data_IF_348954359449
#
_entry.id   IF_348954359449
#
_cell.length_a   1.000
_cell.length_b   1.000
_cell.length_c   1.000
_cell.angle_alpha   90.00
_cell.angle_beta   90.00
_cell.angle_gamma   90.00
#
_symmetry.space_group_name_H-M   'P 1'
#
loop_
_entity.id
_entity.type
_entity.pdbx_description
1 polymer ?
#
# COMPACT_ATOMS: atom_id res chain seq x y z
N UNK A 1 37.48 -95.28 -39.45
CA UNK A 1 37.48 -94.44 -40.71
C UNK A 1 37.34 -93.45 -40.57
N UNK A 2 37.93 -92.36 -40.13
CA UNK A 2 37.83 -90.70 -40.34
C UNK A 2 38.37 -90.29 -41.50
N UNK A 3 37.79 -89.55 -42.82
CA UNK A 3 38.18 -88.87 -43.64
C UNK A 3 38.49 -87.50 -43.07
N UNK A 4 39.68 -87.12 -43.54
CA UNK A 4 40.35 -85.69 -43.18
C UNK A 4 39.98 -84.96 -44.82
N UNK A 5 39.04 -84.10 -44.24
CA UNK A 5 38.70 -82.72 -45.17
C UNK A 5 40.07 -81.58 -45.32
N UNK A 6 40.77 -81.19 -46.27
CA UNK A 6 41.69 -80.51 -46.46
C UNK A 6 41.54 -79.32 -46.42
N UNK A 7 42.52 -77.87 -46.44
CA UNK A 7 42.52 -77.06 -45.45
C UNK A 7 42.20 -76.23 -46.39
N UNK A 8 41.40 -74.92 -46.21
CA UNK A 8 40.62 -73.99 -47.56
C UNK A 8 41.71 -72.88 -47.44
N UNK A 9 41.92 -72.50 -48.33
CA UNK A 9 42.73 -71.20 -48.47
C UNK A 9 42.26 -69.89 -48.33
N UNK A 10 43.58 -69.18 -47.37
CA UNK A 10 43.01 -68.01 -46.78
C UNK A 10 42.31 -66.76 -47.92
N UNK A 11 41.39 -66.31 -47.56
CA UNK A 11 40.50 -65.28 -48.28
C UNK A 11 41.41 -63.96 -48.23
N UNK A 12 41.71 -63.32 -49.13
CA UNK A 12 42.52 -61.97 -49.15
C UNK A 12 41.32 -61.15 -48.74
N UNK A 13 41.19 -60.14 -48.02
CA UNK A 13 40.53 -58.52 -48.08
C UNK A 13 40.13 -58.23 -49.44
N UNK A 14 39.08 -58.08 -49.54
CA UNK A 14 39.05 -56.92 -50.84
C UNK A 14 39.14 -55.13 -50.14
N UNK A 15 39.90 -54.63 -50.95
CA UNK A 15 40.40 -53.76 -50.91
C UNK A 15 39.01 -52.98 -51.61
N UNK A 16 38.27 -51.89 -50.54
CA UNK A 16 37.67 -51.08 -50.97
C UNK A 16 37.69 -49.69 -51.96
N UNK A 17 37.86 -49.85 -53.04
CA UNK A 17 38.42 -48.55 -53.77
C UNK A 17 37.34 -47.01 -53.20
N UNK A 18 38.22 -46.69 -52.47
CA UNK A 18 37.60 -45.09 -52.24
C UNK A 18 37.09 -44.40 -53.64
N UNK A 19 36.34 -44.33 -54.30
CA UNK A 19 35.43 -43.65 -55.36
C UNK A 19 35.97 -41.94 -54.78
N UNK A 20 37.07 -41.42 -55.50
CA UNK A 20 37.45 -40.40 -55.46
C UNK A 20 36.03 -39.32 -55.90
N UNK A 21 35.41 -38.72 -55.16
CA UNK A 21 34.87 -37.86 -55.73
C UNK A 21 35.52 -36.62 -57.03
N UNK A 22 35.06 -36.28 -58.40
CA UNK A 22 35.61 -35.56 -59.55
C UNK A 22 35.18 -34.19 -58.97
N UNK A 23 35.84 -33.29 -59.08
CA UNK A 23 36.33 -31.98 -58.85
C UNK A 23 34.54 -31.20 -59.58
N UNK A 24 33.84 -31.09 -60.19
CA UNK A 24 32.96 -31.03 -60.44
C UNK A 24 31.08 -31.73 -59.69
N UNK A 25 31.59 -32.26 -59.29
CA UNK A 25 30.62 -33.15 -58.23
C UNK A 25 30.93 -32.43 -56.79
N UNK A 26 31.75 -31.87 -56.44
CA UNK A 26 32.43 -31.75 -55.40
C UNK A 26 31.85 -29.95 -55.52
N UNK A 27 31.80 -29.50 -56.19
CA UNK A 27 31.35 -27.76 -56.92
C UNK A 27 29.76 -27.77 -56.64
N UNK A 28 29.47 -28.82 -57.27
CA UNK A 28 27.70 -28.94 -57.14
C UNK A 28 27.30 -29.11 -55.84
N UNK A 29 27.65 -29.94 -55.48
CA UNK A 29 27.55 -30.35 -53.56
C UNK A 29 27.80 -29.05 -53.10
N UNK A 30 28.86 -28.01 -52.99
CA UNK A 30 28.73 -26.61 -52.64
C UNK A 30 27.89 -25.82 -53.20
N UNK A 31 27.42 -25.75 -53.89
CA UNK A 31 26.46 -24.89 -54.69
C UNK A 31 24.94 -25.21 -54.26
N UNK A 32 24.62 -26.57 -53.85
CA UNK A 32 23.81 -26.73 -53.48
C UNK A 32 23.26 -26.33 -52.16
N UNK A 33 24.43 -26.69 -51.36
CA UNK A 33 24.35 -26.51 -49.61
C UNK A 33 24.60 -24.90 -49.39
N UNK A 34 25.44 -24.41 -50.55
CA UNK A 34 25.43 -22.48 -50.03
C UNK A 34 23.77 -22.53 -50.63
N UNK A 35 22.86 -22.65 -51.73
CA UNK A 35 21.55 -22.16 -51.81
C UNK A 35 20.28 -23.06 -50.65
N UNK A 36 21.15 -24.02 -50.28
CA UNK A 36 20.21 -24.60 -49.00
C UNK A 36 20.27 -23.74 -47.75
N UNK A 37 21.29 -23.07 -47.68
CA UNK A 37 21.90 -22.24 -46.33
C UNK A 37 21.29 -20.65 -46.87
N UNK A 38 21.53 -20.66 -48.10
CA UNK A 38 20.69 -19.04 -48.58
C UNK A 38 19.23 -19.02 -48.33
N UNK A 39 18.70 -19.83 -48.56
CA UNK A 39 17.14 -20.54 -48.69
C UNK A 39 16.64 -20.50 -47.09
N UNK A 40 17.70 -20.78 -46.27
CA UNK A 40 17.22 -21.51 -44.93
C UNK A 40 17.16 -19.78 -43.73
N UNK A 41 18.53 -19.43 -44.50
CA UNK A 41 18.58 -17.89 -43.91
C UNK A 41 17.37 -17.39 -44.37
N UNK A 42 16.77 -17.23 -45.43
CA UNK A 42 16.08 -16.41 -46.11
C UNK A 42 14.45 -16.70 -45.66
N UNK A 43 14.62 -17.67 -45.07
CA UNK A 43 13.38 -18.81 -44.46
C UNK A 43 12.77 -18.44 -43.25
N UNK A 44 14.08 -18.16 -42.78
CA UNK A 44 14.05 -18.42 -40.84
C UNK A 44 14.17 -16.52 -40.57
N UNK A 45 14.50 -15.78 -41.51
CA UNK A 45 14.38 -14.44 -40.96
C UNK A 45 12.68 -13.93 -40.79
N UNK A 46 12.70 -13.31 -39.80
CA UNK A 46 11.39 -12.99 -39.89
C UNK A 46 11.18 -11.63 -40.76
N UNK A 47 10.28 -11.42 -41.97
CA UNK A 47 9.74 -11.01 -42.60
C UNK A 47 9.67 -9.42 -41.96
N UNK A 48 10.11 -8.57 -41.32
CA UNK A 48 9.75 -7.56 -40.51
C UNK A 48 7.74 -6.98 -41.38
N UNK A 49 6.92 -7.23 -40.54
CA UNK A 49 5.51 -7.03 -41.00
C UNK A 49 5.47 -5.31 -41.48
N UNK A 50 5.01 -5.18 -42.62
CA UNK A 50 4.61 -4.08 -42.86
C UNK A 50 3.82 -3.13 -42.23
N UNK A 51 3.22 -3.56 -41.10
CA UNK A 51 2.16 -2.79 -40.17
C UNK A 51 2.70 -3.14 -39.01
N UNK A 52 2.56 -1.81 -38.15
CA UNK A 52 2.50 -1.60 -36.51
C UNK A 52 1.31 -1.29 -36.11
N UNK A 53 1.09 -0.54 -35.37
CA UNK A 53 -0.18 -0.49 -34.15
C UNK A 53 0.12 0.40 -33.47
N UNK A 54 -1.09 1.39 -33.01
CA UNK A 54 -0.82 2.49 -32.34
C UNK A 54 -1.00 2.23 -31.17
N UNK A 55 -0.20 2.57 -29.93
CA UNK A 55 -0.31 2.15 -28.70
C UNK A 55 -0.50 3.71 -27.83
N UNK A 56 -1.19 3.22 -27.01
CA UNK A 56 -0.95 4.26 -25.72
C UNK A 56 0.18 3.88 -24.81
N UNK A 57 0.30 5.81 -25.39
CA UNK A 57 1.81 5.79 -24.10
C UNK A 57 1.70 7.52 -23.42
N UNK A 58 2.44 7.43 -22.29
CA UNK A 58 2.47 9.05 -21.84
C UNK A 58 3.91 9.56 -22.08
N UNK A 59 3.53 10.54 -23.13
CA UNK A 59 4.89 11.56 -22.92
C UNK A 59 4.55 12.56 -22.08
N UNK A 60 5.91 12.10 -21.41
CA UNK A 60 6.13 13.35 -20.08
C UNK A 60 7.98 13.11 -19.76
N UNK A 61 8.08 14.04 -19.20
CA UNK A 61 9.26 14.35 -18.94
C UNK A 61 9.16 13.69 -17.32
N UNK A 62 10.36 12.78 -16.79
CA UNK A 62 9.78 11.93 -15.48
C UNK A 62 11.11 12.65 -15.13
N UNK A 63 10.59 13.22 -13.83
CA UNK A 63 11.63 13.88 -13.01
C UNK A 63 11.45 12.76 -11.54
N UNK A 64 12.74 12.54 -11.18
CA UNK A 64 12.87 11.67 -9.96
C UNK A 64 13.76 12.55 -8.98
N UNK A 65 12.58 12.68 -7.85
CA UNK A 65 13.47 13.18 -6.65
C UNK A 65 12.83 12.39 -5.02
N UNK A 66 13.66 12.89 -4.05
CA UNK A 66 13.14 12.27 -2.45
C UNK A 66 12.08 13.33 -2.14
N UNK A 67 10.98 12.09 -2.11
CA UNK A 67 9.97 13.15 -1.13
C UNK A 67 9.56 12.73 0.36
N UNK A 68 9.27 14.26 0.48
CA UNK A 68 8.81 13.87 2.11
C UNK A 68 7.94 14.36 2.55
N UNK A 69 7.14 13.98 2.69
CA UNK A 69 5.10 13.56 3.10
C UNK A 69 4.79 14.55 4.20
N UNK A 70 3.94 15.35 3.96
CA UNK A 70 3.49 16.30 4.89
C UNK A 70 2.01 15.52 4.93
N UNK A 71 1.36 15.56 6.26
CA UNK A 71 0.25 14.99 6.47
C UNK A 71 -0.41 15.77 7.21
N UNK A 72 -1.88 16.17 6.94
CA UNK A 72 -2.84 16.99 7.84
C UNK A 72 -3.11 15.85 9.42
N UNK A 73 -2.23 16.04 10.21
CA UNK A 73 -2.09 15.51 11.67
C UNK A 73 -2.19 16.12 12.61
N UNK A 74 -2.91 15.95 13.67
CA UNK A 74 -2.70 16.77 15.12
C UNK A 74 -2.50 15.33 16.25
N UNK A 75 -1.71 15.61 16.66
CA UNK A 75 -0.58 15.15 17.82
C UNK A 75 -1.18 15.41 19.31
N UNK A 76 -1.99 14.61 20.26
CA UNK A 76 -1.76 14.24 21.30
C UNK A 76 -1.28 13.54 22.28
N UNK A 77 -0.58 14.42 23.37
CA UNK A 77 0.33 14.29 24.37
C UNK A 77 -0.21 14.02 26.10
N UNK A 78 0.55 13.41 26.37
CA UNK A 78 0.60 13.24 27.85
C UNK A 78 1.38 13.56 28.79
N UNK A 79 1.42 13.93 30.23
CA UNK A 79 2.93 14.04 30.81
C UNK A 79 2.41 12.93 31.50
N UNK A 80 3.67 12.62 32.19
CA UNK A 80 4.14 11.36 33.55
C UNK A 80 3.56 10.06 32.76
N UNK A 81 3.38 9.49 31.47
CA UNK A 81 2.86 8.51 30.89
C UNK A 81 3.80 7.53 31.51
N UNK A 82 2.89 6.32 32.14
CA UNK A 82 3.24 4.66 32.27
C UNK A 82 3.28 3.71 31.72
N UNK A 83 2.15 4.08 31.10
CA UNK A 83 1.64 3.14 29.58
C UNK A 83 0.17 3.34 29.28
N UNK A 84 0.24 2.64 28.37
CA UNK A 84 -1.12 3.35 27.38
C UNK A 84 -1.70 1.59 27.03
N UNK A 85 -2.92 1.79 27.32
CA UNK A 85 -4.05 0.86 26.92
C UNK A 85 -5.24 1.79 25.66
N UNK A 86 -4.47 0.59 24.95
CA UNK A 86 -5.17 1.54 23.37
C UNK A 86 -6.83 0.74 23.09
N UNK A 87 -7.95 1.64 23.24
CA UNK A 87 -9.23 1.32 22.28
C UNK A 87 -9.25 1.14 21.42
N UNK A 88 -9.33 1.95 20.69
CA UNK A 88 -8.87 2.31 19.00
C UNK A 88 -7.79 1.46 18.51
N UNK A 89 -8.30 1.05 16.90
CA UNK A 89 -7.10 0.05 16.43
C UNK A 89 -6.56 0.97 15.40
N UNK A 90 -5.61 0.88 15.41
CA UNK A 90 -4.27 1.57 14.44
C UNK A 90 -4.99 1.56 13.21
N UNK A 91 -4.87 2.89 12.57
CA UNK A 91 -5.14 3.18 11.27
C UNK A 91 -6.51 3.00 10.99
N UNK A 92 -7.52 2.81 12.14
CA UNK A 92 -8.96 3.02 12.01
C UNK A 92 -9.02 4.53 11.77
N UNK A 93 -10.38 4.80 11.29
CA UNK A 93 -11.84 5.91 10.83
C UNK A 93 -11.60 6.17 12.54
N UNK A 94 -11.60 7.62 13.13
CA UNK A 94 -12.92 7.68 14.59
C UNK A 94 -13.21 9.03 14.65
N UNK A 95 -14.58 8.95 14.76
CA UNK A 95 -15.47 10.47 15.23
C UNK A 95 -15.36 11.13 16.58
N UNK A 96 -15.47 12.27 16.35
CA UNK A 96 -15.34 12.79 17.76
C UNK A 96 -15.87 12.38 18.91
N UNK A 97 -15.48 12.44 19.69
CA UNK A 97 -15.63 11.34 21.29
C UNK A 97 -15.28 10.21 21.34
N UNK A 98 -15.27 9.07 20.11
CA UNK A 98 -14.65 8.03 20.29
C UNK A 98 -13.49 7.56 21.26
N UNK A 99 -13.64 6.91 22.03
CA UNK A 99 -12.74 6.74 22.40
C UNK A 99 -11.40 5.75 22.39
N UNK A 100 -10.60 6.55 22.07
CA UNK A 100 -9.11 6.41 21.79
C UNK A 100 -8.21 5.53 22.62
N UNK A 101 -7.93 5.69 23.65
CA UNK A 101 -7.05 5.22 24.44
C UNK A 101 -7.18 5.58 26.45
N UNK A 102 -6.77 4.78 27.08
CA UNK A 102 -6.24 5.00 28.68
C UNK A 102 -4.95 5.08 28.51
N UNK A 103 -4.70 6.27 29.14
CA UNK A 103 -2.90 6.46 29.66
C UNK A 103 -3.18 6.27 31.26
N UNK A 104 -2.45 5.48 31.45
CA UNK A 104 -2.15 5.14 33.34
C UNK A 104 -0.81 6.05 33.81
N UNK A 105 -0.93 6.52 34.94
CA UNK A 105 0.22 7.64 34.94
C UNK A 105 1.36 6.65 35.83
N UNK A 106 2.19 7.72 36.00
CA UNK A 106 3.60 7.21 36.83
C UNK A 106 2.67 6.76 38.20
N UNK A 107 2.85 5.93 39.10
CA UNK A 107 2.46 5.06 40.21
C UNK A 107 1.09 4.31 39.84
N UNK A 108 1.03 4.10 38.66
CA UNK A 108 0.08 3.10 38.34
C UNK A 108 1.04 1.50 37.88
N UNK A 109 1.12 0.39 38.87
CA UNK A 109 1.37 -0.83 38.45
C UNK A 109 0.72 -1.99 38.08
N UNK A 110 1.01 -3.16 37.05
CA UNK A 110 0.57 -3.72 36.64
C UNK A 110 0.30 -5.08 38.24
N UNK A 111 0.59 -4.49 39.11
CA UNK A 111 0.10 -5.13 40.62
C UNK A 111 -1.38 -4.98 41.07
N UNK A 112 -1.60 -3.67 40.24
CA UNK A 112 -3.17 -2.98 40.66
C UNK A 112 -4.01 -3.47 40.12
N UNK A 113 -3.39 -4.03 38.72
CA UNK A 113 -4.57 -5.05 38.23
C UNK A 113 -4.74 -6.55 38.30
N UNK A 114 -3.50 -6.83 38.40
CA UNK A 114 -3.38 -8.45 39.53
C UNK A 114 -4.54 -8.50 40.76
N UNK A 115 -4.83 -7.59 41.67
CA UNK A 115 -5.61 -7.00 42.96
C UNK A 115 -6.76 -7.06 42.87
N UNK A 116 -7.15 -5.84 41.40
CA UNK A 116 -8.48 -6.19 41.06
C UNK A 116 -9.03 -7.98 40.73
N UNK A 117 -8.11 -8.36 40.14
CA UNK A 117 -8.95 -9.63 39.28
C UNK A 117 -8.86 -10.33 40.52
N UNK A 118 -8.02 -10.91 41.49
CA UNK A 118 -8.18 -11.38 42.52
C UNK A 118 -9.29 -11.33 43.42
N UNK A 119 -9.88 -9.70 43.71
CA UNK A 119 -11.13 -9.61 44.02
C UNK A 119 -12.28 -9.87 43.87
N UNK A 120 -12.21 -9.85 42.25
CA UNK A 120 -13.10 -10.54 41.39
C UNK A 120 -13.41 -11.99 41.31
N UNK A 121 -12.35 -12.49 41.27
CA UNK A 121 -12.00 -14.12 41.45
C UNK A 121 -12.88 -14.96 42.81
N UNK A 122 -12.67 -13.81 44.33
CA UNK A 122 -12.60 -13.64 45.44
C UNK A 122 -14.49 -13.57 45.20
N UNK A 123 -15.19 -12.93 44.70
CA UNK A 123 -16.45 -12.49 44.67
C UNK A 123 -17.30 -13.56 43.93
N UNK A 124 -16.42 -13.93 42.28
CA UNK A 124 -16.79 -15.20 42.00
C UNK A 124 -17.18 -16.57 42.69
N UNK A 125 -16.09 -17.11 43.22
CA UNK A 125 -15.62 -18.38 44.40
C UNK A 125 -16.90 -18.20 45.39
N UNK A 126 -17.14 -16.89 45.94
CA UNK A 126 -17.49 -16.85 46.82
C UNK A 126 -19.61 -16.76 46.37
N UNK A 127 -19.79 -16.33 45.34
CA UNK A 127 -20.97 -16.21 44.89
C UNK A 127 -21.51 -17.58 44.09
N UNK A 128 -20.70 -18.46 43.84
CA UNK A 128 -21.00 -20.16 43.15
C UNK A 128 -20.91 -20.67 44.72
N UNK A 129 -20.23 -20.54 45.70
CA UNK A 129 -20.44 -20.78 47.11
C UNK A 129 -21.76 -20.93 47.92
N UNK A 130 -22.23 -19.33 47.47
CA UNK A 130 -23.89 -19.23 47.90
C UNK A 130 -25.02 -19.40 47.14
N UNK A 131 -25.06 -19.61 45.66
CA UNK A 131 -25.44 -20.47 45.01
C UNK A 131 -25.88 -21.78 44.78
N UNK A 132 -24.72 -22.41 45.19
CA UNK A 132 -24.40 -24.31 45.63
C UNK A 132 -25.48 -24.35 46.69
N UNK A 133 -25.36 -23.32 47.97
CA UNK A 133 -26.18 -23.49 49.07
C UNK A 133 -27.51 -23.63 49.02
N UNK A 134 -27.97 -22.79 47.82
CA UNK A 134 -29.38 -22.59 47.97
C UNK A 134 -30.20 -24.04 47.74
N UNK A 135 -31.11 -24.52 48.15
CA UNK A 135 -31.70 -25.16 47.66
C UNK A 135 -33.18 -25.06 46.79
N UNK A 136 -33.47 -23.64 46.38
CA UNK A 136 -34.73 -23.68 45.64
C UNK A 136 -34.10 -22.85 44.23
N UNK A 137 -34.38 -23.28 43.25
CA UNK A 137 -34.53 -23.06 42.03
C UNK A 137 -34.98 -21.09 41.58
N UNK A 138 -33.52 -20.27 41.07
CA UNK A 138 -34.07 -18.78 41.05
C UNK A 138 -34.30 -19.17 39.68
N UNK A 139 -35.55 -18.80 39.56
CA UNK A 139 -36.41 -18.30 37.79
C UNK A 139 -35.60 -17.31 37.47
N UNK A 140 -35.03 -16.08 37.57
CA UNK A 140 -34.91 -14.71 37.50
C UNK A 140 -33.23 -15.10 37.03
N UNK A 141 -32.54 -15.96 37.96
CA UNK A 141 -31.07 -16.13 37.34
C UNK A 141 -30.94 -16.90 36.55
N UNK A 142 -31.69 -17.53 36.49
CA UNK A 142 -32.07 -18.42 35.25
C UNK A 142 -32.27 -17.88 33.61
N UNK A 143 -32.87 -16.99 33.94
CA UNK A 143 -33.12 -16.05 32.95
C UNK A 143 -31.63 -15.49 32.24
N UNK A 144 -31.35 -14.68 33.35
CA UNK A 144 -30.06 -13.58 33.00
C UNK A 144 -28.85 -14.66 32.51
N UNK A 145 -28.93 -15.91 33.08
CA UNK A 145 -27.56 -17.11 32.99
C UNK A 145 -27.69 -17.60 31.35
N UNK A 146 -29.18 -17.82 31.20
CA UNK A 146 -29.30 -18.00 29.72
C UNK A 146 -29.37 -17.32 28.57
N UNK A 147 -29.31 -15.52 28.75
CA UNK A 147 -29.21 -14.29 28.28
C UNK A 147 -27.86 -14.44 27.80
N UNK A 148 -27.09 -14.70 29.01
CA UNK A 148 -25.69 -14.38 28.84
C UNK A 148 -24.61 -15.73 27.85
N UNK A 149 -25.29 -17.04 27.71
CA UNK A 149 -25.27 -18.27 27.37
C UNK A 149 -25.58 -17.60 26.10
N UNK A 150 -26.64 -17.24 25.72
CA UNK A 150 -27.25 -17.01 24.15
C UNK A 150 -26.01 -16.07 23.43
N UNK A 151 -25.98 -15.11 24.03
CA UNK A 151 -25.15 -13.71 23.70
C UNK A 151 -23.55 -14.12 23.41
N UNK A 152 -22.73 -15.05 24.42
CA UNK A 152 -21.93 -15.47 24.15
C UNK A 152 -21.66 -16.76 22.83
N UNK A 153 -22.80 -17.12 22.81
CA UNK A 153 -22.47 -18.11 21.26
C UNK A 153 -23.03 -17.58 19.94
N UNK A 154 -23.35 -16.49 20.35
CA UNK A 154 -23.29 -15.69 18.66
C UNK A 154 -22.22 -14.89 18.43
N UNK A 155 -21.80 -14.37 19.69
CA UNK A 155 -19.84 -13.67 19.60
C UNK A 155 -19.36 -14.95 19.23
N UNK A 156 -19.28 -16.16 19.92
CA UNK A 156 -18.43 -17.32 19.08
C UNK A 156 -18.85 -17.65 17.35
N UNK A 157 -19.80 -17.66 17.02
CA UNK A 157 -20.38 -17.81 15.68
C UNK A 157 -19.70 -16.63 14.80
N UNK A 158 -19.81 -15.28 15.03
CA UNK A 158 -19.21 -14.53 14.83
C UNK A 158 -17.67 -14.65 14.28
N UNK A 159 -17.15 -14.41 15.51
CA UNK A 159 -15.57 -15.29 15.50
C UNK A 159 -15.32 -16.32 14.37
N UNK A 160 -16.22 -17.49 14.43
CA UNK A 160 -15.98 -18.58 13.38
C UNK A 160 -16.34 -17.97 12.02
N UNK A 161 -16.45 -17.21 11.98
CA UNK A 161 -16.89 -16.02 10.79
C UNK A 161 -18.48 -16.52 10.11
N UNK A 162 -19.19 -16.40 10.73
CA UNK A 162 -20.86 -16.12 10.55
C UNK A 162 -20.93 -14.44 10.36
N UNK A 163 -21.88 -13.85 9.77
CA UNK A 163 -22.07 -12.92 9.60
C UNK A 163 -22.69 -11.71 10.55
N UNK A 164 -22.12 -11.23 10.86
CA UNK A 164 -22.44 -10.27 11.55
C UNK A 164 -21.53 -9.23 12.33
N UNK A 165 -22.35 -8.21 13.17
CA UNK A 165 -21.24 -6.90 13.49
C UNK A 165 -20.97 -7.04 14.75
N UNK A 166 -19.86 -7.57 15.29
CA UNK A 166 -18.53 -7.85 16.31
C UNK A 166 -19.02 -7.04 17.44
N UNK A 167 -18.53 -5.94 17.11
CA UNK A 167 -18.52 -4.73 18.43
C UNK A 167 -19.89 -4.33 18.93
N UNK A 168 -21.22 -4.53 18.11
CA UNK A 168 -22.63 -5.03 18.72
C UNK A 168 -22.77 -6.23 19.17
N UNK A 169 -22.25 -7.02 19.01
CA UNK A 169 -22.75 -8.46 19.54
C UNK A 169 -21.81 -8.41 21.18
N UNK A 170 -20.21 -8.16 21.14
CA UNK A 170 -19.83 -7.36 22.27
C UNK A 170 -20.56 -6.67 23.46
N UNK A 171 -21.24 -5.59 22.81
CA UNK A 171 -21.92 -4.53 23.47
C UNK A 171 -23.11 -5.73 24.43
N UNK A 172 -23.94 -5.99 23.52
CA UNK A 172 -25.24 -7.16 24.04
C UNK A 172 -24.49 -7.98 25.12
N UNK A 173 -23.26 -9.02 25.11
CA UNK A 173 -22.76 -9.36 25.55
C UNK A 173 -22.26 -9.00 27.13
N UNK A 174 -21.68 -7.59 27.22
CA UNK A 174 -21.42 -7.08 27.96
C UNK A 174 -22.45 -6.27 28.77
N UNK A 175 -23.59 -6.29 28.38
CA UNK A 175 -25.09 -5.58 28.99
C UNK A 175 -25.68 -7.02 29.92
N UNK A 176 -25.87 -7.83 29.18
CA UNK A 176 -25.84 -9.03 30.01
C UNK A 176 -25.03 -9.67 30.89
N UNK A 177 -23.73 -9.81 30.67
CA UNK A 177 -22.87 -9.76 31.87
C UNK A 177 -23.23 -9.28 32.97
N UNK A 178 -23.21 -7.91 33.02
CA UNK A 178 -23.53 -6.57 33.91
C UNK A 178 -24.91 -6.87 34.39
N UNK A 179 -26.11 -7.06 33.73
CA UNK A 179 -27.27 -7.22 34.74
C UNK A 179 -27.13 -8.82 35.16
N UNK A 180 -26.65 -9.93 35.43
CA UNK A 180 -26.74 -10.94 35.70
C UNK A 180 -25.43 -10.47 37.32
N UNK A 181 -24.59 -10.09 36.49
CA UNK A 181 -23.45 -9.18 37.78
C UNK A 181 -24.30 -8.59 38.78
N UNK A 182 -25.27 -7.42 38.14
CA UNK A 182 -25.96 -6.42 39.24
C UNK A 182 -27.21 -7.67 39.77
N UNK A 183 -28.00 -8.29 39.44
CA UNK A 183 -28.36 -8.98 39.95
C UNK A 183 -27.75 -10.06 41.12
N UNK A 184 -27.21 -10.56 40.93
CA UNK A 184 -26.11 -11.06 42.10
C UNK A 184 -26.00 -10.35 43.28
N UNK A 185 -25.44 -9.21 42.56
CA UNK A 185 -24.60 -8.40 43.94
C UNK A 185 -26.00 -7.57 44.54
N UNK A 186 -27.50 -7.50 43.78
CA UNK A 186 -28.10 -6.70 45.06
C UNK A 186 -28.93 -8.32 45.92
N UNK A 187 -28.79 -9.32 45.09
CA UNK A 187 -29.44 -10.77 46.10
C UNK A 187 -28.83 -11.22 47.18
N UNK A 188 -27.27 -10.74 47.00
CA UNK A 188 -26.91 -10.76 48.42
C UNK A 188 -26.36 -9.79 48.93
N UNK A 189 -26.96 -8.70 49.01
CA UNK A 189 -26.50 -7.26 49.14
C UNK A 189 -26.07 -7.36 50.92
N UNK A 190 -27.06 -8.79 51.57
CA UNK A 190 -26.77 -8.37 53.01
C UNK A 190 -26.10 -9.24 53.49
N UNK A 191 -25.69 -9.98 52.35
CA UNK A 191 -24.31 -10.79 53.46
C UNK A 191 -22.72 -10.23 53.41
N UNK A 192 -22.67 -10.01 54.89
CA UNK A 192 -21.40 -9.23 55.38
C UNK A 192 -20.45 -9.33 54.45
N UNK A 193 -19.94 -10.62 54.34
CA UNK A 193 -18.77 -10.99 53.26
C UNK A 193 -18.64 -10.75 51.84
N UNK A 194 -19.87 -10.91 51.74
CA UNK A 194 -20.22 -10.11 50.00
C UNK A 194 -20.22 -8.80 50.05
N UNK A 195 -20.30 -8.07 50.78
CA UNK A 195 -20.40 -7.12 50.77
C UNK A 195 -18.96 -6.47 51.07
N UNK A 196 -18.27 -6.75 51.65
CA UNK A 196 -16.79 -6.45 52.06
C UNK A 196 -16.23 -7.05 50.91
N UNK A 197 -15.84 -7.78 50.42
CA UNK A 197 -15.11 -8.34 48.98
C UNK A 197 -15.73 -7.06 47.42
N UNK A 198 -16.99 -7.00 47.74
CA UNK A 198 -17.76 -5.52 47.03
C UNK A 198 -16.91 -4.25 47.15
N UNK A 199 -16.67 -4.06 48.02
CA UNK A 199 -16.50 -2.42 49.04
C UNK A 199 -14.68 -2.89 48.48
N UNK A 200 -14.26 -3.68 48.69
CA UNK A 200 -12.72 -4.05 48.42
C UNK A 200 -12.24 -3.83 46.90
N UNK A 201 -13.77 -4.95 45.84
CA UNK A 201 -13.35 -4.13 44.72
C UNK A 201 -13.52 -2.74 44.28
N UNK A 202 -14.64 -2.23 44.63
CA UNK A 202 -15.01 -0.79 44.48
C UNK A 202 -13.61 0.17 44.63
N UNK A 203 -13.07 -0.20 46.10
CA UNK A 203 -11.65 1.08 46.53
C UNK A 203 -10.89 0.67 45.55
N UNK A 204 -10.32 -0.65 45.01
CA UNK A 204 -9.43 -0.75 44.25
C UNK A 204 -9.68 -0.36 42.75
N UNK A 205 -10.81 -0.10 42.00
CA UNK A 205 -11.24 0.75 40.99
C UNK A 205 -11.24 1.96 41.02
N UNK A 206 -11.36 2.47 42.10
CA UNK A 206 -11.27 3.91 42.75
C UNK A 206 -9.70 4.10 42.95
N UNK A 207 -9.27 3.73 43.28
CA UNK A 207 -7.47 3.77 43.16
C UNK A 207 -6.98 3.62 41.84
N UNK A 208 -7.23 2.43 41.08
CA UNK A 208 -7.18 2.53 39.47
C UNK A 208 -7.15 3.72 38.57
N UNK A 209 -8.43 3.96 38.92
CA UNK A 209 -9.01 5.29 37.66
C UNK A 209 -8.51 6.63 39.08
N UNK A 210 -8.04 6.67 39.94
CA UNK A 210 -7.77 8.11 39.96
C UNK A 210 -6.20 8.39 39.36
N UNK A 211 -5.57 7.15 38.81
CA UNK A 211 -4.08 7.56 37.76
C UNK A 211 -4.63 6.81 36.55
N UNK A 212 -5.64 6.71 36.16
CA UNK A 212 -6.40 6.58 35.07
C UNK A 212 -7.17 7.73 33.90
N UNK A 213 -6.59 7.97 32.82
CA UNK A 213 -6.51 8.97 31.93
C UNK A 213 -7.49 8.66 30.81
N UNK A 214 -8.63 8.85 30.50
CA UNK A 214 -9.60 8.23 29.33
C UNK A 214 -9.24 9.74 28.20
N UNK A 215 -8.82 8.91 26.63
CA UNK A 215 -8.71 9.67 26.41
C UNK A 215 -10.17 9.12 24.85
N UNK A 216 -10.55 10.75 23.65
CA UNK A 216 -11.37 10.79 23.31
C UNK A 216 -10.91 11.29 22.09
N UNK A 217 -10.88 10.70 20.69
CA UNK A 217 -11.20 11.80 19.42
C UNK A 217 -11.68 13.11 19.69
N UNK A 218 -10.78 14.18 19.50
CA UNK A 218 -11.32 15.63 19.36
C UNK A 218 -11.68 16.35 18.44
N UNK A 219 -11.63 15.26 16.97
CA UNK A 219 -11.95 15.60 15.86
C UNK A 219 -11.96 14.07 14.95
N UNK A 220 -12.65 14.21 13.63
CA UNK A 220 -13.39 13.33 13.33
C UNK A 220 -11.38 13.16 12.58
N UNK A 221 -11.46 11.30 11.88
CA UNK A 221 -9.94 11.03 10.78
C UNK A 221 -9.60 9.41 11.23
N UNK A 222 -8.25 10.01 10.72
CA UNK A 222 -7.66 8.19 11.33
C UNK A 222 -6.83 8.50 12.46
N UNK A 223 -7.12 7.51 13.31
CA UNK A 223 -6.03 7.42 14.34
C UNK A 223 -4.97 6.50 14.43
N UNK A 224 -4.22 7.00 14.87
CA UNK A 224 -2.70 6.56 14.61
C UNK A 224 -1.70 6.48 15.84
N UNK A 225 -1.22 5.71 16.83
CA UNK A 225 -0.70 5.41 17.71
C UNK A 225 1.31 5.18 17.28
N UNK A 226 1.77 5.55 15.95
CA UNK A 226 2.71 5.57 15.63
C UNK A 226 3.12 7.35 15.58
N UNK A 227 4.55 7.62 15.97
CA UNK A 227 4.72 8.93 16.04
C UNK A 227 6.29 8.90 15.33
N UNK A 228 6.56 9.79 14.13
CA UNK A 228 7.72 9.80 13.71
C UNK A 228 8.50 11.23 14.38
N UNK A 229 7.72 12.32 14.68
CA UNK A 229 8.38 13.17 15.23
C UNK A 229 8.62 14.93 14.74
N UNK A 230 7.80 14.02 13.24
CA UNK A 230 7.86 15.11 12.52
C UNK A 230 6.33 16.18 12.07
N UNK A 231 5.66 15.41 13.06
CA UNK A 231 3.87 15.88 13.68
C UNK A 231 4.03 17.44 14.27
N UNK A 232 5.18 17.91 14.76
CA UNK A 232 4.59 18.86 15.63
C UNK A 232 5.38 19.97 14.90
N UNK A 233 6.71 19.96 13.93
CA UNK A 233 7.25 20.82 12.99
C UNK A 233 6.76 21.03 11.97
N UNK A 234 6.55 19.84 10.99
CA UNK A 234 5.78 19.84 9.74
C UNK A 234 4.69 19.46 9.49
N UNK A 235 3.61 20.74 9.26
CA UNK A 235 2.29 20.61 9.12
C UNK A 235 1.89 20.93 7.39
N UNK A 236 0.63 20.92 7.47
CA UNK A 236 -0.02 21.65 6.58
C UNK A 236 -0.31 23.26 6.33
N UNK A 237 0.05 23.88 7.35
CA UNK A 237 0.35 24.91 7.27
C UNK A 237 1.51 25.89 7.23
N UNK A 238 2.33 24.97 7.61
CA UNK A 238 3.68 25.36 7.31
C UNK A 238 4.72 25.12 6.64
N UNK A 239 4.43 23.84 5.69
CA UNK A 239 4.64 23.45 4.88
C UNK A 239 5.40 23.95 3.75
N UNK A 240 4.71 25.24 3.07
CA UNK A 240 4.95 26.27 2.13
C UNK A 240 6.55 26.44 2.70
N UNK A 241 6.94 27.21 4.13
CA UNK A 241 7.53 28.37 4.17
C UNK A 241 9.26 27.53 4.41
N UNK A 242 9.40 26.09 4.22
CA UNK A 242 10.40 25.13 4.49
C UNK A 242 11.34 25.52 3.44
N UNK A 243 12.68 26.28 3.58
CA UNK A 243 13.78 26.07 2.48
C UNK A 243 13.95 25.06 1.76
N UNK A 244 15.16 24.75 0.67
CA UNK A 244 15.52 23.68 -0.16
C UNK A 244 16.75 22.77 1.13
N UNK A 245 16.87 23.66 1.56
CA UNK A 245 18.26 23.21 2.30
C UNK A 245 17.34 22.93 3.88
N UNK A 246 16.62 22.84 4.63
CA UNK A 246 15.95 22.73 5.87
C UNK A 246 14.78 20.82 5.47
N UNK A 247 14.40 21.18 4.26
CA UNK A 247 13.78 19.99 3.41
C UNK A 247 15.15 18.49 3.69
N UNK A 248 15.93 19.70 2.88
CA UNK A 248 17.22 18.25 2.43
C UNK A 248 17.79 17.82 4.04
N UNK A 249 17.68 18.49 5.32
CA UNK A 249 17.91 18.06 6.36
C UNK A 249 17.13 16.90 7.03
N UNK A 250 15.89 17.43 6.43
CA UNK A 250 14.21 16.71 6.99
C UNK A 250 14.85 15.13 6.48
N UNK A 251 14.57 15.45 5.18
CA UNK A 251 14.94 14.33 4.60
C UNK A 251 16.23 13.12 4.68
N UNK A 252 17.45 13.80 5.37
CA UNK A 252 18.51 12.96 5.92
C UNK A 252 18.24 13.11 7.59
N UNK A 253 16.49 12.91 7.97
CA UNK A 253 16.18 12.46 9.40
C UNK A 253 16.36 13.24 10.39
N UNK A 254 16.66 14.93 10.02
CA UNK A 254 16.61 15.79 11.31
C UNK A 254 15.52 16.34 11.14
N UNK A 255 14.83 15.72 12.43
CA UNK A 255 13.05 16.48 13.12
C UNK A 255 12.92 18.06 12.95
N UNK A 256 12.33 18.35 12.41
CA UNK A 256 11.76 20.16 12.32
C UNK A 256 11.10 20.62 13.64
N UNK A 257 11.43 21.46 14.13
CA UNK A 257 10.56 22.18 15.36
C UNK A 257 11.26 22.19 16.42
N UNK A 258 10.80 22.55 17.31
CA UNK A 258 11.98 22.71 19.00
C UNK A 258 11.29 21.57 19.69
N UNK A 259 12.95 20.83 20.19
CA UNK A 259 12.80 19.81 20.90
C UNK A 259 12.19 20.57 22.97
N UNK A 260 12.11 21.38 22.73
CA UNK A 260 11.76 21.82 23.89
C UNK A 260 10.42 21.84 24.08
N UNK A 261 9.20 22.14 23.06
CA UNK A 261 8.10 21.63 23.29
C UNK A 261 7.54 20.73 23.35
N UNK A 262 8.24 19.39 23.32
CA UNK A 262 8.58 18.10 23.39
C UNK A 262 8.62 17.39 25.06
N UNK A 263 9.15 18.35 25.70
CA UNK A 263 9.88 17.81 27.07
C UNK A 263 9.04 17.61 28.33
N UNK A 264 9.29 16.52 28.77
CA UNK A 264 8.31 15.77 29.36
C UNK A 264 6.88 15.39 29.03
N UNK A 265 6.60 15.17 27.60
CA UNK A 265 5.32 14.99 27.22
C UNK A 265 5.57 13.17 26.30
N UNK A 266 4.81 12.79 25.97
CA UNK A 266 4.79 11.84 25.39
C UNK A 266 3.37 11.64 24.26
N UNK A 267 3.86 11.65 23.61
CA UNK A 267 2.83 11.31 22.16
C UNK A 267 1.99 9.92 22.51
N UNK A 268 0.94 10.03 22.70
CA UNK A 268 0.42 9.31 22.88
C UNK A 268 -0.71 8.82 21.61
N UNK A 269 -1.08 9.41 20.78
CA UNK A 269 -1.84 9.19 19.85
C UNK A 269 -1.66 10.02 18.84
N UNK A 270 -2.14 10.17 17.61
CA UNK A 270 -2.28 11.52 16.57
C UNK A 270 -4.02 10.86 15.61
N UNK A 271 -4.45 12.29 15.26
CA UNK A 271 -5.47 11.99 14.27
C UNK A 271 -4.98 12.27 12.90
N UNK A 272 -5.37 11.99 12.04
CA UNK A 272 -5.00 12.49 10.27
C UNK A 272 -5.85 12.80 9.66
N UNK A 273 -6.26 13.68 9.11
CA UNK A 273 -7.26 14.02 8.09
C UNK A 273 -7.12 13.30 7.23
N UNK A 274 -7.83 12.66 6.28
CA UNK A 274 -8.25 11.94 4.80
C UNK A 274 -8.25 12.76 3.79
N UNK A 275 -7.65 12.70 2.75
CA UNK A 275 -8.39 13.60 1.86
C UNK A 275 -7.63 14.56 1.52
N UNK A 276 -6.74 15.26 1.84
CA UNK A 276 -5.90 16.16 1.72
C UNK A 276 -4.26 16.05 2.32
N UNK A 277 -3.08 15.76 1.83
CA UNK A 277 -1.85 15.69 2.36
C UNK A 277 -0.91 16.45 1.12
N UNK A 278 -0.07 17.07 1.19
CA UNK A 278 1.07 17.29 0.64
C UNK A 278 2.26 16.68 0.55
N UNK A 279 3.22 16.79 -0.27
CA UNK A 279 4.36 16.51 -0.92
C UNK A 279 5.52 17.34 -0.88
N UNK A 280 7.20 17.42 -0.40
CA UNK A 280 7.83 18.59 -0.75
C UNK A 280 9.28 17.50 -1.29
N UNK A 281 9.14 17.67 -2.75
CA UNK A 281 9.71 16.72 -3.43
C UNK A 281 11.05 17.48 -3.70
N UNK A 282 11.97 17.03 -3.67
CA UNK A 282 13.24 17.30 -4.12
C UNK A 282 13.86 16.97 -4.77
N UNK A 283 13.98 17.33 -6.26
CA UNK A 283 14.19 17.56 -8.12
C UNK A 283 15.78 17.73 -8.17
N UNK A 284 16.63 16.75 -8.66
CA UNK A 284 18.08 17.13 -8.78
C UNK A 284 18.12 17.97 -10.22
N UNK A 285 16.95 17.34 -11.55
CA UNK A 285 17.16 18.11 -12.22
C UNK A 285 16.74 20.16 -12.71
N UNK A 286 17.74 20.83 -12.39
CA UNK A 286 17.62 22.15 -12.22
C UNK A 286 16.99 22.55 -13.64
N UNK A 287 17.05 21.82 -14.74
CA UNK A 287 15.96 22.43 -15.84
C UNK A 287 14.85 22.19 -16.12
N UNK A 288 14.12 21.80 -15.23
CA UNK A 288 12.79 22.00 -15.60
C UNK A 288 12.33 22.70 -14.91
N UNK A 289 10.96 23.65 -15.65
CA UNK A 289 10.23 24.48 -15.24
C UNK A 289 8.77 23.85 -15.19
N UNK A 290 8.75 23.78 -13.28
CA UNK A 290 7.08 23.57 -13.22
C UNK A 290 6.49 24.44 -13.64
N UNK A 291 5.23 24.25 -13.52
CA UNK A 291 3.58 25.20 -13.85
C UNK A 291 2.74 25.18 -12.52
N UNK A 292 3.06 26.62 -12.11
CA UNK A 292 2.54 26.51 -10.47
C UNK A 292 0.78 26.15 -10.72
N UNK A 293 -0.37 25.55 -9.80
CA UNK A 293 -1.54 25.01 -10.41
C UNK A 293 -1.55 23.80 -11.49
N UNK A 294 -0.72 23.70 -11.97
CA UNK A 294 -0.86 21.96 -13.19
C UNK A 294 -0.83 20.88 -12.24
N UNK A 295 -1.36 19.93 -12.88
CA UNK A 295 -1.33 18.34 -11.84
C UNK A 295 -0.52 17.77 -13.03
N UNK A 296 0.30 16.83 -12.17
CA UNK A 296 0.90 15.83 -12.60
C UNK A 296 0.76 14.37 -12.02
N UNK A 297 1.08 13.60 -12.54
CA UNK A 297 1.27 12.30 -12.12
C UNK A 297 2.16 11.78 -11.18
N UNK A 298 2.31 11.87 -9.57
CA UNK A 298 3.34 11.30 -8.69
C UNK A 298 3.11 9.85 -8.80
N UNK A 299 4.28 9.43 -8.99
CA UNK A 299 4.32 7.89 -8.60
C UNK A 299 5.45 7.72 -7.47
N UNK A 300 4.57 7.29 -6.23
CA UNK A 300 5.91 7.06 -4.81
C UNK A 300 6.37 5.54 -5.07
N UNK A 301 7.72 5.76 -4.90
CA UNK A 301 8.50 4.23 -5.12
C UNK A 301 8.80 3.66 -3.63
N UNK A 302 7.58 3.30 -3.13
CA UNK A 302 7.72 2.98 -1.63
C UNK A 302 6.41 2.29 -1.85
N UNK A 303 6.21 0.90 -0.60
CA UNK A 303 5.26 0.32 -0.24
C UNK A 303 3.96 0.24 -1.65
N UNK A 304 3.75 -0.58 -2.61
CA UNK A 304 3.09 -0.98 -3.56
C UNK A 304 3.12 -0.14 -4.90
N UNK A 305 4.32 1.05 -4.66
CA UNK A 305 4.05 2.04 -6.26
C UNK A 305 3.08 2.91 -6.35
N UNK A 306 2.25 3.35 -5.04
CA UNK A 306 0.99 4.37 -5.24
C UNK A 306 1.53 5.31 -6.60
N UNK A 307 0.14 5.44 -7.51
CA UNK A 307 0.47 6.72 -7.56
C UNK A 307 -0.97 7.61 -7.63
N UNK A 308 -0.83 8.90 -7.83
CA UNK A 308 -1.66 10.01 -7.26
C UNK A 308 -1.79 10.86 -8.50
N UNK A 309 -2.37 11.81 -8.41
CA UNK A 309 -2.59 12.91 -9.32
C UNK A 309 -2.41 14.40 -7.43
N UNK A 310 -1.03 14.70 -8.32
CA UNK A 310 -0.11 15.64 -7.56
C UNK A 310 -0.37 17.52 -8.16
N UNK A 311 -1.27 18.22 -8.15
CA UNK A 311 -0.82 19.43 -7.84
C UNK A 311 -0.22 20.62 -7.64
N UNK A 312 0.83 21.04 -8.43
CA UNK A 312 2.24 21.89 -7.81
C UNK A 312 1.17 23.32 -7.27
N UNK A 313 1.61 23.38 -6.10
CA UNK A 313 1.85 24.57 -5.00
C UNK A 313 2.33 25.70 -5.14
N UNK A 314 4.02 25.31 -5.51
CA UNK A 314 5.10 26.27 -6.14
C UNK A 314 5.94 25.56 -5.64
N UNK A 315 7.13 26.42 -5.95
CA UNK A 315 8.51 25.82 -6.35
C UNK A 315 9.56 26.77 -6.03
N UNK A 316 10.56 26.73 -5.42
CA UNK A 316 11.68 26.65 -5.00
C UNK A 316 12.91 26.17 -5.58
N UNK A 317 14.24 27.69 -6.44
CA UNK A 317 15.36 26.96 -6.68
C UNK A 317 16.24 27.14 -5.98
N UNK A 318 17.54 26.46 -5.54
CA UNK A 318 18.53 26.47 -4.61
C UNK A 318 19.88 25.89 -4.92
N UNK A 319 20.53 26.38 -5.23
CA UNK A 319 21.74 25.63 -5.00
C UNK A 319 22.41 24.51 -6.05
N UNK A 320 21.52 24.75 -7.37
CA UNK A 320 21.65 23.12 -8.06
C UNK A 320 20.24 22.22 -7.78
N UNK A 321 19.71 22.58 -7.08
CA UNK A 321 18.07 21.76 -6.81
C UNK A 321 16.91 22.73 -6.76
N UNK A 322 16.27 21.57 -7.17
CA UNK A 322 14.73 22.13 -7.03
C UNK A 322 13.66 21.71 -5.98
N UNK A 323 13.29 22.27 -5.28
CA UNK A 323 12.38 21.83 -4.47
C UNK A 323 11.14 22.54 -5.18
N UNK A 324 10.23 21.24 -5.46
CA UNK A 324 8.39 21.50 -5.94
C UNK A 324 7.80 20.66 -4.49
N UNK A 325 6.70 21.74 -4.03
CA UNK A 325 5.29 21.53 -3.34
C UNK A 325 4.66 21.02 -3.88
N UNK A 326 4.04 20.15 -3.83
CA UNK A 326 2.73 19.37 -4.23
C UNK A 326 1.52 19.18 -3.27
N UNK A 327 0.16 19.67 -3.83
CA UNK A 327 -0.88 19.09 -2.68
C UNK A 327 -1.11 17.60 -3.24
N UNK A 328 -2.09 17.22 -3.16
CA UNK A 328 -2.17 15.66 -3.32
C UNK A 328 -3.96 15.90 -2.43
N UNK A 329 -5.01 15.59 -3.00
CA UNK A 329 -6.23 15.67 -3.04
C UNK A 329 -6.65 14.19 -3.07
N UNK A 330 -6.48 13.16 -2.21
CA UNK A 330 -6.72 11.47 -1.94
C UNK A 330 -6.47 11.16 -0.37
N UNK A 331 -6.71 9.57 -0.67
CA UNK A 331 -6.75 9.44 0.70
C UNK A 331 -5.24 9.16 1.26
N UNK A 332 -5.34 9.26 2.52
CA UNK A 332 -3.87 9.42 3.18
C UNK A 332 -3.58 7.90 3.09
N UNK A 333 -4.16 6.82 3.20
CA UNK A 333 -4.28 5.38 3.63
C UNK A 333 -2.48 5.07 3.41
N UNK A 334 -1.86 5.40 1.74
CA UNK A 334 -1.17 4.70 1.29
C UNK A 334 0.56 5.74 1.47
N UNK A 335 0.21 6.49 2.05
CA UNK A 335 1.17 7.39 3.24
C UNK A 335 1.52 7.36 4.53
N UNK A 336 0.18 6.85 5.54
CA UNK A 336 -0.21 6.65 6.45
C UNK A 336 1.26 6.36 7.45
N UNK A 337 1.83 5.44 6.64
CA UNK A 337 2.95 5.33 7.92
C UNK A 337 4.65 5.41 7.13
N UNK A 338 4.30 6.71 6.20
CA UNK A 338 5.85 6.76 5.17
C UNK A 338 6.18 8.26 5.35
N UNK A 339 7.03 8.41 5.83
CA UNK A 339 7.78 10.07 5.57
C UNK A 339 8.28 10.49 4.61
N UNK A 340 9.59 9.36 4.01
CA UNK A 340 10.30 10.14 3.02
C UNK A 340 10.31 8.56 2.26
N UNK A 341 10.12 9.13 0.62
CA UNK A 341 10.18 8.27 -0.42
C UNK A 341 11.12 8.49 -1.30
N UNK A 342 11.27 7.77 -2.59
CA UNK A 342 11.53 7.97 -3.47
C UNK A 342 10.08 8.15 -4.33
N UNK A 343 10.28 9.67 -5.27
CA UNK A 343 9.18 9.14 -6.52
C UNK A 343 9.42 9.76 -7.94
N UNK A 344 8.94 9.30 -8.50
CA UNK A 344 8.74 9.84 -9.77
C UNK A 344 7.46 10.98 -10.18
N UNK A 345 7.75 12.26 -10.31
CA UNK A 345 6.86 12.94 -11.02
C UNK A 345 6.58 12.67 -12.55
N UNK A 346 5.57 12.70 -12.87
CA UNK A 346 5.55 12.93 -14.73
C UNK A 346 4.19 13.61 -15.11
N UNK A 347 4.67 14.08 -16.35
CA UNK A 347 3.44 14.38 -16.88
C UNK A 347 2.39 13.60 -17.78
N UNK A 348 1.34 13.51 -16.98
CA UNK A 348 0.15 13.08 -17.76
C UNK A 348 0.00 13.14 -18.77
N UNK A 349 0.27 13.20 -19.98
CA UNK A 349 -0.04 13.36 -21.72
C UNK A 349 -0.09 12.33 -21.96
N UNK A 350 -1.74 11.58 -21.79
CA UNK A 350 -1.39 10.73 -22.53
C UNK A 350 -1.73 11.29 -24.29
N UNK A 351 -0.44 10.14 -24.59
CA UNK A 351 -0.60 9.99 -26.28
C UNK A 351 -0.37 9.11 -27.02
N UNK A 352 -0.97 9.09 -27.88
CA UNK A 352 -0.85 7.44 -28.75
C UNK A 352 0.72 7.45 -29.26
N UNK A 353 1.46 6.58 -29.17
CA UNK A 353 2.89 6.02 -29.88
C UNK A 353 2.72 4.94 -31.06
N UNK A 354 3.57 5.28 -32.47
CA UNK A 354 3.61 4.66 -33.16
C UNK A 354 5.20 4.40 -33.70
N UNK A 355 5.27 3.22 -34.36
CA UNK A 355 6.83 2.81 -34.50
C UNK A 355 7.39 4.03 -35.79
N UNK A 356 8.25 4.69 -35.34
CA UNK A 356 9.05 6.14 -36.45
C UNK A 356 8.93 5.73 -38.02
N UNK A 357 9.19 4.22 -38.20
CA UNK A 357 8.56 3.48 -39.76
C UNK A 357 7.02 4.28 -39.98
N UNK A 358 6.25 4.49 -39.10
CA UNK A 358 5.01 4.96 -39.67
C UNK A 358 4.90 5.96 -40.25
N UNK A 359 5.53 6.84 -40.24
CA UNK A 359 5.76 8.57 -40.58
C UNK A 359 5.44 8.69 -42.07
N UNK A 360 4.88 9.42 -42.40
CA UNK A 360 4.67 9.87 -43.81
C UNK A 360 4.37 10.95 -44.07
N UNK A 361 4.27 11.49 -45.09
CA UNK A 361 4.42 12.78 -45.60
C UNK A 361 3.51 12.76 -46.82
N UNK A 362 2.81 13.68 -46.64
CA UNK A 362 1.93 13.73 -47.76
C UNK A 362 1.28 15.38 -47.98
N UNK A 363 1.78 16.09 -49.05
CA UNK A 363 1.51 17.35 -49.38
C UNK A 363 2.68 18.32 -48.19
N UNK A 364 3.38 17.79 -47.64
CA UNK A 364 4.48 18.41 -46.99
C UNK A 364 3.71 18.55 -45.75
N UNK A 365 2.42 17.18 -45.25
CA UNK A 365 1.98 17.67 -43.72
C UNK A 365 2.46 16.13 -43.08
N UNK A 366 3.62 16.29 -42.03
CA UNK A 366 3.46 14.97 -41.28
C UNK A 366 2.16 13.78 -41.02
N UNK A 367 1.98 12.76 -41.17
CA UNK A 367 1.13 11.94 -40.70
C UNK A 367 1.27 10.35 -40.56
N UNK A 368 0.71 9.63 -40.67
CA UNK A 368 0.09 8.32 -40.43
C UNK A 368 -0.48 7.67 -41.29
N UNK A 369 -1.02 6.63 -41.88
CA UNK A 369 -1.55 5.89 -42.90
C UNK A 369 -1.98 4.37 -41.85
N UNK A 370 -3.51 5.09 -41.46
CA UNK A 370 -3.89 4.25 -41.05
C UNK A 370 -4.52 2.51 -41.88
N UNK A 371 -4.82 1.22 -41.49
CA UNK A 371 -5.29 0.72 -42.27
C UNK A 371 -6.18 -0.39 -41.65
N UNK A 372 -7.76 -0.23 -42.09
CA UNK A 372 -8.68 -1.30 -41.93
C UNK A 372 -9.56 -1.98 -42.61
N UNK A 373 -10.06 -2.73 -42.83
CA UNK A 373 -10.73 -3.78 -43.77
C UNK A 373 -10.08 -3.86 -45.47
N UNK A 374 -8.65 -2.94 -45.08
CA UNK A 374 -8.33 -3.43 -46.72
C UNK A 374 -8.35 -1.84 -47.09
N UNK A 375 -8.73 -1.23 -46.44
CA UNK A 375 -8.70 0.25 -47.12
C UNK A 375 -7.60 0.74 -46.23
N UNK A 376 -6.84 1.64 -46.86
CA UNK A 376 -6.06 3.14 -46.53
C UNK A 376 -5.80 4.20 -46.65
N UNK A 377 -5.94 5.08 -45.17
CA UNK A 377 -6.38 6.38 -45.25
C UNK A 377 -5.19 7.45 -44.67
N UNK A 378 -4.77 8.38 -45.14
CA UNK A 378 -3.67 9.08 -45.00
C UNK A 378 -4.53 9.99 -43.61
N UNK A 379 -3.69 10.29 -42.19
CA UNK A 379 -4.33 10.63 -40.82
C UNK A 379 -3.30 12.01 -40.55
N UNK A 380 -3.38 12.85 -41.20
CA UNK A 380 -2.27 13.94 -40.43
C UNK A 380 -2.19 14.38 -39.23
N UNK A 381 -0.92 13.97 -38.24
CA UNK A 381 -1.09 14.27 -37.03
C UNK A 381 0.48 15.40 -36.75
N UNK A 382 0.31 15.57 -35.29
CA UNK A 382 1.33 16.67 -34.92
C UNK A 382 2.73 15.41 -33.72
N UNK A 383 3.57 15.53 -34.13
CA UNK A 383 4.51 14.83 -34.06
C UNK A 383 4.51 15.50 -32.38
N UNK A 384 4.72 15.11 -31.48
CA UNK A 384 5.04 15.58 -29.85
C UNK A 384 6.39 15.45 -29.62
N UNK A 385 6.92 14.22 -30.03
CA UNK A 385 8.67 14.05 -30.07
C UNK A 385 8.42 12.89 -30.07
N UNK A 386 9.98 12.25 -30.34
CA UNK A 386 10.82 11.32 -30.99
C UNK A 386 11.67 10.53 -29.79
N UNK A 387 11.39 9.02 -29.80
CA UNK A 387 12.40 8.77 -28.52
C UNK A 387 11.94 7.40 -28.46
N UNK A 388 13.62 6.36 -28.60
CA UNK A 388 13.45 4.88 -28.68
C UNK A 388 12.82 3.99 -29.99
N UNK A 389 12.96 4.92 -31.20
CA UNK A 389 12.48 4.80 -32.45
C UNK A 389 10.67 4.42 -32.20
N UNK A 390 9.79 5.21 -31.64
CA UNK A 390 8.64 5.24 -31.50
C UNK A 390 8.51 7.26 -31.37
N UNK A 391 7.55 7.08 -32.43
CA UNK A 391 6.83 8.89 -32.36
C UNK A 391 5.57 8.87 -31.29
N UNK A 392 5.78 9.63 -30.52
CA UNK A 392 4.41 10.37 -29.61
C UNK A 392 3.77 11.25 -30.54
N UNK A 393 2.31 11.31 -30.65
CA UNK A 393 1.59 12.04 -32.03
C UNK A 393 0.59 12.02 -30.99
N UNK A 394 0.10 13.28 -31.37
CA UNK A 394 -1.53 13.89 -31.42
C UNK A 394 -2.15 14.18 -32.92
N UNK A 395 -3.41 13.43 -32.34
CA UNK A 395 -4.71 13.76 -34.00
C UNK A 395 -4.70 15.51 -33.76
N UNK A 396 -4.54 15.69 -35.12
CA UNK A 396 -4.76 17.20 -35.52
C UNK A 396 -6.30 17.50 -35.64
N UNK A 397 -7.34 16.16 -35.41
CA UNK A 397 -8.49 16.23 -35.51
C UNK A 397 -9.41 15.08 -34.52
N UNK A 398 -9.57 15.52 -33.81
CA UNK A 398 -10.00 15.11 -32.28
C UNK A 398 -10.67 13.29 -32.77
N UNK A 399 -10.75 12.25 -31.81
CA UNK A 399 -11.56 10.97 -32.37
C UNK A 399 -11.29 10.45 -33.05
N UNK A 400 -10.38 10.76 -34.03
CA UNK A 400 -9.82 10.14 -35.32
C UNK A 400 -8.86 8.77 -34.85
N UNK A 401 -7.81 8.74 -33.78
CA UNK A 401 -7.21 8.13 -33.21
C UNK A 401 -7.21 7.77 -32.25
N UNK A 402 -7.41 6.10 -31.94
CA UNK A 402 -7.27 5.47 -30.84
C UNK A 402 -6.26 4.15 -30.63
N UNK A 403 -5.85 3.89 -29.33
CA UNK A 403 -4.98 2.96 -29.84
C UNK A 403 -5.90 1.65 -30.20
N UNK A 404 -4.54 0.70 -30.46
CA UNK A 404 -4.83 -0.47 -31.44
C UNK A 404 -5.58 -0.58 -33.09
N UNK A 405 -5.47 0.38 -33.27
CA UNK A 405 -5.43 0.40 -34.74
C UNK A 405 -3.95 0.48 -35.53
N UNK A 406 -4.11 -0.21 -36.76
CA UNK A 406 -3.40 -0.59 -37.60
C UNK A 406 -2.44 0.69 -38.19
N UNK A 407 -1.46 0.91 -38.27
CA UNK A 407 -0.77 1.81 -39.09
C UNK A 407 0.06 0.72 -39.94
N UNK A 408 0.35 1.48 -41.40
CA UNK A 408 1.68 1.03 -42.38
C UNK A 408 2.93 1.24 -42.03
N UNK A 409 3.61 0.91 -42.27
CA UNK A 409 5.18 0.72 -42.08
C UNK A 409 5.41 1.32 -43.14
N UNK A 410 6.91 2.46 -43.41
CA UNK A 410 6.96 2.71 -44.76
C UNK A 410 9.27 2.70 -44.63
#
# INVERSE_FOLDING_TARGET
MYQMQPPQPPQMPVQQEKKRMNVPQIMLIVLVLGFAVWYLVTALTPQASPYGTITASAIGSRYNGDCLIVRDETPFDAEGVNSVSRDAREGSMVYRGTKICKVYSSGFSTREMTTLQDYRNQIKEYQLKLLNAEIRTDSQLEKLESDVLSRAREVREIIRGARGNMQNQEQLLSAAITARQSYLKNKYSEDQRMARLYDDEQSQLQRISSWTKQYAAMSDGLVSFYSDGYEYGLTMTNYEQFSPAEVRDMLNGKKPGDSDAMKGKTTIYRTIQEGHWAVLMMIQDSNWNPVEGETYELKLESFQDTTVAARVRSFTRMGGSLLVRLEVESDVDPVLYIRTCSGVLGESASSLAVPQKALYYQDNMPGIVLVEGGYEWFVPIRILQQQGGMLYIAAIQQGVLYEGQTVRLF
#
